data_IF_580897429339
#
_entry.id   IF_580897429339
#
_cell.length_a   1.000
_cell.length_b   1.000
_cell.length_c   1.000
_cell.angle_alpha   90.00
_cell.angle_beta   90.00
_cell.angle_gamma   90.00
#
_symmetry.space_group_name_H-M   'P 1'
#
loop_
_entity.id
_entity.type
_entity.pdbx_description
1 polymer ?
#
# COMPACT_ATOMS: atom_id res chain seq x y z
N UNK A 1 -2.41 10.91 13.46
CA UNK A 1 -2.98 10.30 14.44
C UNK A 1 -4.38 10.55 14.29
N UNK A 2 -4.83 11.26 14.38
CA UNK A 2 -6.22 11.15 14.01
C UNK A 2 -6.35 11.31 13.05
N UNK A 3 -6.36 11.39 11.52
CA UNK A 3 -6.39 11.71 10.56
C UNK A 3 -6.25 10.64 9.63
N UNK A 4 -5.42 9.35 10.02
CA UNK A 4 -5.75 8.23 9.54
C UNK A 4 -6.43 7.32 10.03
N UNK A 5 -7.15 7.27 11.23
CA UNK A 5 -7.63 6.98 11.90
C UNK A 5 -9.60 7.52 11.30
N UNK A 6 -9.18 8.66 10.96
CA UNK A 6 -10.54 9.21 10.61
C UNK A 6 -10.87 8.32 9.23
N UNK A 7 -9.60 8.34 8.17
CA UNK A 7 -9.94 7.63 6.85
C UNK A 7 -10.13 6.00 6.92
N UNK A 8 -9.61 5.18 8.02
CA UNK A 8 -10.10 3.85 8.51
C UNK A 8 -11.58 4.12 8.56
N UNK A 9 -11.31 4.82 9.75
CA UNK A 9 -13.16 4.89 10.22
C UNK A 9 -13.89 5.69 9.09
N UNK A 10 -13.76 5.78 8.20
CA UNK A 10 -14.59 6.38 6.93
C UNK A 10 -14.84 4.99 5.94
N UNK A 11 -13.46 4.43 5.64
CA UNK A 11 -13.64 3.76 4.88
C UNK A 11 -14.15 2.08 5.48
N UNK A 12 -13.78 1.74 6.72
CA UNK A 12 -14.80 0.97 7.70
C UNK A 12 -16.31 1.06 7.63
N UNK A 13 -16.17 2.34 7.42
CA UNK A 13 -17.80 2.83 8.06
C UNK A 13 -18.63 2.61 6.69
N UNK A 14 -17.77 3.52 5.52
CA UNK A 14 -18.42 3.07 4.33
C UNK A 14 -18.69 1.93 3.79
N UNK A 15 -17.64 0.84 4.50
CA UNK A 15 -17.80 -0.74 4.18
C UNK A 15 -18.94 -1.34 5.67
N UNK A 16 -19.08 -1.21 6.39
CA UNK A 16 -20.44 -1.04 6.88
C UNK A 16 -21.51 -0.96 7.04
N UNK A 17 -21.77 0.76 5.88
CA UNK A 17 -22.51 1.49 5.45
C UNK A 17 -23.35 0.62 4.53
N UNK A 18 -21.94 0.37 3.30
CA UNK A 18 -22.67 -0.44 2.10
C UNK A 18 -23.28 -1.96 2.18
N UNK A 19 -22.46 -2.19 3.61
CA UNK A 19 -23.05 -4.20 3.89
C UNK A 19 -24.34 -3.33 4.26
N UNK A 20 -24.63 -2.50 5.47
CA UNK A 20 -25.56 -2.20 5.86
C UNK A 20 -26.73 -1.71 4.94
N UNK A 21 -26.35 -1.11 3.66
CA UNK A 21 -27.45 -1.13 2.82
C UNK A 21 -27.83 -1.66 1.83
N UNK A 22 -26.98 -3.08 1.84
CA UNK A 22 -27.15 -4.20 1.40
C UNK A 22 -27.91 -4.95 2.18
N UNK A 23 -27.19 -5.23 3.47
CA UNK A 23 -28.51 -5.69 4.62
C UNK A 23 -29.61 -4.98 4.64
N UNK A 24 -29.74 -3.70 4.10
CA UNK A 24 -31.43 -3.13 4.39
C UNK A 24 -32.05 -3.51 3.26
N UNK A 25 -31.34 -3.59 1.95
CA UNK A 25 -31.67 -3.98 1.09
C UNK A 25 -32.25 -6.04 1.13
N UNK A 26 -31.10 -6.95 1.64
CA UNK A 26 -31.62 -8.27 1.84
C UNK A 26 -32.52 -8.05 2.70
N UNK A 27 -32.33 -7.18 3.67
CA UNK A 27 -33.35 -7.09 5.50
C UNK A 27 -34.72 -6.71 4.50
N UNK A 28 -35.13 -5.82 3.56
CA UNK A 28 -36.17 -5.49 3.17
C UNK A 28 -36.97 -7.14 2.63
N UNK A 29 -36.00 -7.10 1.75
CA UNK A 29 -36.19 -8.76 0.84
C UNK A 29 -36.45 -9.48 2.03
N UNK A 30 -35.44 -10.18 3.00
CA UNK A 30 -35.99 -10.99 4.18
C UNK A 30 -37.06 -10.90 5.25
N UNK A 31 -37.36 -9.53 5.32
CA UNK A 31 -38.53 -9.05 5.96
C UNK A 31 -39.62 -8.58 5.66
N UNK A 32 -39.95 -8.79 3.85
CA UNK A 32 -41.20 -9.40 2.60
C UNK A 32 -41.14 -10.80 2.92
N UNK A 33 -40.27 -11.66 2.63
CA UNK A 33 -40.32 -13.03 2.94
C UNK A 33 -40.54 -13.39 3.87
N UNK A 34 -40.50 -13.26 4.92
CA UNK A 34 -40.66 -13.35 6.58
C UNK A 34 -41.81 -12.75 6.94
N UNK A 35 -41.95 -11.61 6.56
CA UNK A 35 -43.42 -10.80 6.69
C UNK A 35 -44.65 -11.80 6.26
N UNK A 36 -44.75 -12.09 5.44
CA UNK A 36 -45.51 -12.90 4.63
C UNK A 36 -45.41 -14.43 5.25
N UNK A 37 -44.81 -15.22 5.34
CA UNK A 37 -44.47 -16.28 6.59
C UNK A 37 -44.96 -16.29 8.14
N UNK A 38 -44.93 -14.93 8.76
CA UNK A 38 -44.72 -15.05 9.93
C UNK A 38 -46.48 -14.35 10.30
N UNK A 39 -46.46 -13.52 9.23
CA UNK A 39 -47.91 -12.87 9.12
C UNK A 39 -49.28 -13.46 9.56
N UNK A 40 -49.02 -14.76 8.94
CA UNK A 40 -49.98 -15.90 8.84
C UNK A 40 -50.02 -16.46 9.80
N UNK A 41 -49.20 -16.46 10.97
CA UNK A 41 -49.05 -17.55 11.94
C UNK A 41 -48.61 -16.46 13.34
N UNK A 42 -48.99 -15.10 13.86
CA UNK A 42 -48.47 -14.67 14.70
C UNK A 42 -49.08 -13.13 14.80
N UNK A 43 -50.70 -13.08 15.68
CA UNK A 43 -51.11 -12.34 15.88
C UNK A 43 -50.14 -10.59 16.07
N UNK A 44 -49.88 -9.86 14.79
CA UNK A 44 -49.29 -8.68 15.87
C UNK A 44 -50.17 -7.69 14.48
N UNK A 45 -50.89 -7.09 14.85
CA UNK A 45 -52.14 -6.20 14.61
C UNK A 45 -51.37 -4.84 14.45
N UNK A 46 -50.69 -4.60 13.34
CA UNK A 46 -50.08 -3.25 12.75
C UNK A 46 -50.97 -2.64 11.61
N UNK A 47 -52.06 -2.29 12.30
CA UNK A 47 -53.20 -1.10 11.75
C UNK A 47 -52.65 0.04 11.83
N UNK A 48 -51.43 0.58 11.53
CA UNK A 48 -50.81 1.97 11.90
C UNK A 48 -50.06 2.39 10.93
N UNK A 49 -50.04 1.78 9.49
CA UNK A 49 -48.97 1.59 8.49
C UNK A 49 -49.34 2.91 7.68
N UNK A 50 -48.03 4.02 7.89
CA UNK A 50 -47.98 5.10 6.61
C UNK A 50 -48.40 4.45 5.46
N UNK A 51 -49.26 5.52 4.56
CA UNK A 51 -49.58 5.17 2.93
C UNK A 51 -48.90 4.92 2.06
N UNK A 52 -47.17 5.28 2.54
CA UNK A 52 -45.91 4.75 1.78
C UNK A 52 -45.92 3.19 1.85
N UNK A 53 -45.69 2.69 3.39
CA UNK A 53 -46.21 1.09 3.47
C UNK A 53 -46.90 0.40 3.11
N UNK A 54 -47.86 0.65 2.81
CA UNK A 54 -48.89 0.46 1.73
C UNK A 54 -49.29 0.14 0.79
N UNK A 55 -48.19 1.54 -0.20
CA UNK A 55 -48.57 1.55 -1.23
C UNK A 55 -46.59 0.32 -1.77
N UNK A 56 -45.72 0.70 -0.65
CA UNK A 56 -44.81 -0.21 -1.29
C UNK A 56 -45.11 -1.94 -1.56
N UNK A 57 -45.76 -2.64 -0.37
CA UNK A 57 -46.71 -4.08 0.09
C UNK A 57 -46.77 -3.88 -1.44
N UNK A 58 -48.02 -2.83 -1.65
CA UNK A 58 -49.14 -3.36 -2.66
C UNK A 58 -48.13 -3.38 -4.46
N UNK A 59 -46.73 -2.83 -4.26
CA UNK A 59 -46.12 -2.65 -5.53
C UNK A 59 -45.00 -4.05 -5.29
N UNK A 60 -44.74 -4.51 -4.56
CA UNK A 60 -43.95 -5.88 -4.31
C UNK A 60 -44.94 -6.85 -4.09
N UNK A 61 -46.44 -6.47 -3.90
CA UNK A 61 -46.88 -7.96 -4.52
C UNK A 61 -47.37 -8.16 -5.86
N UNK A 62 -47.79 -6.91 -6.15
CA UNK A 62 -47.93 -6.59 -8.08
C UNK A 62 -46.31 -7.10 -8.49
N UNK A 63 -44.84 -6.69 -8.12
CA UNK A 63 -43.75 -6.82 -8.84
C UNK A 63 -43.37 -8.73 -8.20
N UNK A 64 -43.98 -9.01 -7.51
CA UNK A 64 -43.95 -10.57 -7.23
C UNK A 64 -44.77 -11.51 -7.79
N UNK A 65 -46.20 -11.27 -8.35
CA UNK A 65 -47.55 -11.88 -9.13
C UNK A 65 -46.84 -11.74 -10.50
N UNK A 66 -46.71 -10.63 -10.47
CA UNK A 66 -46.29 -9.75 -12.31
C UNK A 66 -44.54 -11.40 -12.75
N UNK A 67 -43.87 -11.30 -11.33
CA UNK A 67 -42.75 -12.40 -11.59
C UNK A 67 -43.31 -14.04 -11.93
N UNK A 68 -43.92 -14.57 -11.02
CA UNK A 68 -44.78 -15.73 -11.58
C UNK A 68 -45.43 -15.51 -13.07
N UNK A 69 -45.97 -14.50 -13.22
CA UNK A 69 -46.22 -14.57 -15.01
C UNK A 69 -45.13 -14.00 -15.93
N UNK A 70 -43.81 -13.36 -15.10
CA UNK A 70 -42.65 -12.99 -15.86
C UNK A 70 -41.80 -14.61 -16.67
N UNK A 71 -41.75 -14.92 -15.56
CA UNK A 71 -41.11 -16.55 -15.47
C UNK A 71 -41.73 -16.87 -17.11
N UNK A 72 -42.82 -16.60 -17.68
CA UNK A 72 -43.18 -16.92 -18.94
C UNK A 72 -42.92 -16.02 -19.89
N UNK A 73 -42.52 -14.35 -19.32
CA UNK A 73 -42.27 -13.00 -20.33
C UNK A 73 -40.90 -12.60 -20.05
N UNK A 74 -39.86 -13.25 -20.21
CA UNK A 74 -38.37 -12.95 -19.80
C UNK A 74 -38.17 -11.19 -19.23
N UNK A 75 -37.20 -11.25 -19.07
CA UNK A 75 -36.46 -10.58 -19.18
C UNK A 75 -35.50 -8.54 -18.82
N UNK A 76 -36.24 -8.08 -18.85
CA UNK A 76 -35.78 -6.74 -18.54
C UNK A 76 -35.46 -6.68 -16.58
N UNK A 77 -36.40 -6.19 -15.71
CA UNK A 77 -35.94 -6.07 -14.79
C UNK A 77 -35.03 -7.30 -14.06
N UNK A 78 -35.11 -8.47 -14.39
CA UNK A 78 -34.02 -9.53 -13.86
C UNK A 78 -32.52 -8.96 -14.67
N UNK A 79 -32.48 -8.29 -15.38
CA UNK A 79 -31.18 -7.63 -16.31
C UNK A 79 -30.65 -6.28 -15.04
N UNK A 80 -31.83 -5.47 -14.85
CA UNK A 80 -31.47 -4.25 -14.27
C UNK A 80 -30.79 -4.78 -12.25
N UNK A 81 -31.16 -5.84 -11.91
CA UNK A 81 -30.75 -6.68 -10.70
C UNK A 81 -29.34 -6.77 -10.85
N UNK A 82 -28.99 -7.75 -11.93
CA UNK A 82 -27.99 -8.84 -12.45
C UNK A 82 -26.81 -7.06 -12.69
N UNK A 83 -27.47 -5.77 -13.54
CA UNK A 83 -26.54 -4.73 -13.90
C UNK A 83 -25.97 -4.31 -11.95
N UNK A 84 -27.36 -4.71 -11.23
CA UNK A 84 -26.33 -3.38 -9.79
C UNK A 84 -25.48 -4.73 -9.21
N UNK A 85 -26.22 -5.64 -9.00
CA UNK A 85 -25.17 -6.67 -8.36
C UNK A 85 -23.58 -7.01 -8.93
N UNK A 86 -23.75 -6.74 -10.71
CA UNK A 86 -22.36 -6.87 -11.08
C UNK A 86 -21.77 -5.49 -10.78
N UNK A 87 -22.35 -4.39 -10.71
CA UNK A 87 -21.44 -3.09 -10.51
C UNK A 87 -20.91 -3.32 -9.05
N UNK A 88 -21.45 -3.88 -7.98
CA UNK A 88 -20.37 -3.91 -6.61
C UNK A 88 -19.65 -4.83 -7.09
N UNK A 89 -18.21 -3.90 -6.08
CA UNK A 89 -16.56 -4.31 -6.11
C UNK A 89 -16.62 -5.80 -5.12
N UNK A 90 -17.51 -6.60 -5.26
CA UNK A 90 -17.73 -7.30 -4.28
C UNK A 90 -18.36 -8.95 -5.31
N UNK A 91 -17.43 -10.02 -4.47
CA UNK A 91 -17.98 -11.16 -5.17
C UNK A 91 -18.85 -11.83 -4.47
N UNK A 92 -19.92 -12.09 -4.90
CA UNK A 92 -21.62 -12.64 -4.50
C UNK A 92 -21.98 -13.79 -5.09
N UNK A 93 -22.13 -14.75 -4.31
CA UNK A 93 -22.31 -16.25 -4.74
C UNK A 93 -23.67 -16.36 -3.59
N UNK A 94 -24.72 -17.33 -4.43
CA UNK A 94 -25.71 -18.25 -3.45
C UNK A 94 -25.52 -19.70 -3.77
N UNK A 95 -25.44 -20.50 -2.81
CA UNK A 95 -25.82 -21.72 -3.22
C UNK A 95 -26.54 -22.52 -2.29
N UNK A 96 -26.88 -23.76 -2.44
CA UNK A 96 -27.60 -24.45 -2.07
C UNK A 96 -26.88 -25.44 -0.29
N UNK A 97 -27.54 -26.42 -0.23
CA UNK A 97 -27.04 -27.01 0.83
C UNK A 97 -26.18 -28.01 0.68
N UNK A 98 -25.98 -28.48 -0.95
CA UNK A 98 -24.65 -28.80 -1.82
C UNK A 98 -23.61 -28.46 -2.19
N UNK A 99 -23.77 -27.36 -1.95
CA UNK A 99 -22.24 -26.26 -2.61
C UNK A 99 -22.88 -26.23 -3.87
N UNK A 100 -24.46 -26.22 -4.66
CA UNK A 100 -23.79 -26.04 -5.98
C UNK A 100 -24.27 -24.59 -5.71
N UNK A 101 -24.15 -23.89 -7.12
CA UNK A 101 -23.63 -22.58 -7.31
C UNK A 101 -25.22 -22.19 -8.34
N UNK A 102 -26.02 -21.27 -7.31
CA UNK A 102 -27.64 -20.87 -7.80
C UNK A 102 -27.38 -19.39 -8.54
N UNK A 103 -26.22 -18.90 -7.89
CA UNK A 103 -25.79 -17.65 -8.93
C UNK A 103 -25.01 -17.10 -8.24
N UNK A 104 -24.18 -16.37 -9.38
CA UNK A 104 -22.67 -15.92 -8.69
C UNK A 104 -22.82 -14.65 -9.64
N UNK A 105 -22.07 -13.32 -9.38
CA UNK A 105 -22.10 -11.72 -9.66
C UNK A 105 -20.94 -12.33 -11.16
N UNK A 106 -20.70 -11.38 -11.91
CA UNK A 106 -19.64 -10.97 -12.64
C UNK A 106 -18.49 -11.20 -11.66
N UNK A 107 -17.92 -10.36 -11.34
CA UNK A 107 -16.45 -10.28 -9.91
C UNK A 107 -16.63 -11.87 -9.32
N UNK A 108 -17.34 -12.35 -9.25
CA UNK A 108 -16.88 -13.59 -8.52
C UNK A 108 -16.63 -14.89 -9.64
N UNK A 109 -17.34 -14.85 -11.16
CA UNK A 109 -16.94 -15.29 -11.94
C UNK A 109 -15.88 -15.21 -12.65
N UNK A 110 -15.43 -13.97 -12.57
CA UNK A 110 -13.70 -13.35 -13.40
C UNK A 110 -12.70 -13.83 -12.72
N UNK A 111 -12.76 -13.36 -10.81
CA UNK A 111 -11.81 -13.70 -10.10
C UNK A 111 -11.55 -15.84 -10.14
N UNK A 112 -12.80 -16.05 -9.99
CA UNK A 112 -12.11 -17.51 -9.72
C UNK A 112 -12.59 -18.52 -11.21
N UNK A 113 -12.61 -17.77 -12.46
CA UNK A 113 -12.47 -18.16 -13.63
C UNK A 113 -13.74 -19.11 -13.81
N UNK A 114 -14.81 -19.13 -13.66
CA UNK A 114 -15.91 -20.05 -13.97
C UNK A 114 -16.61 -20.05 -15.28
N UNK A 115 -16.20 -20.90 -16.29
CA UNK A 115 -16.57 -20.53 -17.11
C UNK A 115 -18.30 -21.88 -17.05
N UNK A 116 -17.64 -23.09 -16.53
CA UNK A 116 -19.25 -23.82 -16.02
C UNK A 116 -19.11 -24.45 -14.99
N UNK A 117 -18.46 -23.98 -13.88
CA UNK A 117 -18.33 -24.81 -12.13
C UNK A 117 -20.30 -24.53 -11.83
N UNK A 118 -20.26 -25.83 -11.68
CA UNK A 118 -22.00 -26.11 -11.06
C UNK A 118 -21.46 -26.62 -9.35
N UNK A 119 -20.24 -26.10 -8.58
CA UNK A 119 -20.39 -26.44 -7.51
C UNK A 119 -19.03 -25.92 -6.77
N UNK A 120 -19.02 -24.93 -5.36
CA UNK A 120 -18.44 -24.11 -4.88
C UNK A 120 -17.07 -24.80 -4.77
N UNK A 121 -17.28 -26.34 -4.21
CA UNK A 121 -16.14 -26.83 -3.70
C UNK A 121 -15.26 -27.21 -4.70
N UNK A 122 -15.71 -27.27 -5.75
CA UNK A 122 -14.97 -27.94 -6.98
C UNK A 122 -13.97 -26.55 -7.43
N UNK A 123 -14.70 -25.50 -7.31
CA UNK A 123 -14.22 -24.44 -7.96
C UNK A 123 -13.25 -23.62 -6.84
N UNK A 124 -13.41 -24.21 -5.17
CA UNK A 124 -12.29 -22.90 -4.03
C UNK A 124 -11.11 -24.09 -3.81
N UNK A 125 -11.66 -25.61 -3.92
CA UNK A 125 -10.61 -26.55 -3.77
C UNK A 125 -9.88 -26.56 -2.23
N UNK A 126 -10.96 -25.78 -1.07
CA UNK A 126 -10.29 -25.27 0.09
C UNK A 126 -10.89 -25.94 1.22
N UNK A 127 -10.55 -27.09 2.00
CA UNK A 127 -11.39 -27.92 2.94
C UNK A 127 -11.55 -26.38 4.45
N UNK A 128 -10.71 -25.80 4.40
CA UNK A 128 -10.87 -24.52 5.80
C UNK A 128 -11.83 -23.97 5.78
N UNK A 129 -12.13 -23.27 3.87
CA UNK A 129 -13.21 -22.57 3.93
C UNK A 129 -14.43 -23.27 3.28
N UNK A 130 -14.32 -24.50 3.16
CA UNK A 130 -15.93 -25.19 2.40
C UNK A 130 -16.18 -25.92 4.08
N UNK A 131 -15.28 -25.85 5.56
CA UNK A 131 -15.62 -26.17 6.62
C UNK A 131 -16.47 -25.03 7.32
N UNK A 132 -16.17 -23.72 7.00
CA UNK A 132 -16.53 -22.61 7.61
C UNK A 132 -18.07 -22.49 6.87
N UNK A 133 -18.27 -22.58 5.23
CA UNK A 133 -19.59 -22.31 5.35
C UNK A 133 -20.12 -23.68 5.27
N UNK A 134 -19.82 -24.97 5.93
CA UNK A 134 -20.46 -25.87 6.44
C UNK A 134 -21.25 -25.61 7.53
N UNK A 135 -20.21 -24.93 8.54
CA UNK A 135 -20.68 -25.09 9.76
C UNK A 135 -22.39 -23.56 9.51
N UNK A 136 -22.11 -22.71 8.39
CA UNK A 136 -23.52 -22.19 8.18
C UNK A 136 -24.21 -22.73 7.60
N UNK A 137 -24.30 -24.01 7.15
CA UNK A 137 -25.82 -24.13 6.70
C UNK A 137 -26.19 -24.87 7.59
N UNK A 138 -25.09 -25.48 8.71
CA UNK A 138 -25.52 -26.70 9.65
C UNK A 138 -26.20 -25.92 11.02
N UNK A 139 -25.77 -24.71 11.26
CA UNK A 139 -26.00 -23.56 12.12
C UNK A 139 -27.04 -23.22 11.80
N UNK A 140 -27.20 -22.41 10.45
CA UNK A 140 -28.08 -21.73 9.84
C UNK A 140 -28.10 -20.09 10.41
N UNK A 141 -26.75 -19.83 10.87
CA UNK A 141 -26.15 -18.36 11.34
C UNK A 141 -25.48 -17.74 10.52
N UNK A 142 -25.25 -16.50 10.75
CA UNK A 142 -24.54 -15.42 10.05
C UNK A 142 -23.07 -16.03 10.47
N UNK A 143 -22.07 -15.99 9.69
CA UNK A 143 -20.79 -16.43 10.09
C UNK A 143 -19.62 -15.42 8.95
N UNK A 144 -18.78 -14.19 9.92
CA UNK A 144 -17.65 -13.96 9.38
C UNK A 144 -16.72 -14.59 9.39
N UNK A 145 -15.64 -14.59 8.27
CA UNK A 145 -14.12 -15.50 8.55
C UNK A 145 -13.41 -14.60 7.92
N UNK A 146 -12.00 -14.65 8.28
CA UNK A 146 -10.90 -14.55 6.69
C UNK A 146 -10.76 -15.74 6.07
N UNK A 147 -10.44 -15.61 4.83
CA UNK A 147 -9.76 -16.55 4.10
C UNK A 147 -8.67 -16.11 2.81
N UNK A 148 -7.54 -17.01 3.04
CA UNK A 148 -6.27 -16.95 2.43
C UNK A 148 -6.34 -18.02 1.12
N UNK A 149 -6.11 -17.25 0.29
CA UNK A 149 -6.04 -17.96 -1.29
C UNK A 149 -5.04 -18.32 -1.49
N UNK A 150 -3.72 -18.79 -0.98
CA UNK A 150 -1.79 -18.88 -1.49
C UNK A 150 -2.09 -18.96 -3.22
N UNK A 151 -2.61 -19.45 -3.52
CA UNK A 151 -2.66 -19.65 -5.49
C UNK A 151 -3.40 -18.98 -6.01
N UNK A 152 -3.59 -18.58 -7.59
CA UNK A 152 -2.25 -18.28 -8.13
C UNK A 152 -1.84 -16.86 -7.54
N UNK A 153 -2.22 -16.17 -6.61
CA UNK A 153 -2.15 -14.98 -6.21
C UNK A 153 -1.58 -14.30 -4.88
N UNK A 154 -1.74 -15.15 -4.08
CA UNK A 154 -1.40 -14.76 -2.22
C UNK A 154 -2.76 -14.02 -1.65
N UNK A 155 -3.88 -14.19 -2.30
CA UNK A 155 -5.06 -13.10 -1.94
C UNK A 155 -5.79 -13.55 -0.64
N UNK A 156 -6.22 -12.54 -0.10
CA UNK A 156 -6.74 -12.23 1.30
C UNK A 156 -7.92 -12.07 0.95
N UNK A 157 -9.12 -12.66 1.53
CA UNK A 157 -10.53 -12.31 1.56
C UNK A 157 -11.02 -12.03 2.78
N UNK A 158 -12.26 -11.36 2.87
CA UNK A 158 -13.08 -11.26 4.22
C UNK A 158 -14.35 -11.98 3.58
N UNK A 159 -14.78 -12.59 4.07
CA UNK A 159 -15.94 -13.31 3.61
C UNK A 159 -17.04 -13.25 4.70
N UNK A 160 -18.05 -12.84 4.23
CA UNK A 160 -19.74 -13.07 5.22
C UNK A 160 -20.64 -14.45 4.58
N UNK A 161 -21.22 -15.28 5.22
CA UNK A 161 -21.43 -16.23 4.93
C UNK A 161 -22.78 -16.25 5.61
N UNK A 162 -24.10 -16.59 4.81
CA UNK A 162 -25.09 -16.21 5.82
C UNK A 162 -26.38 -16.79 4.94
N UNK A 163 -27.70 -17.26 5.91
CA UNK A 163 -28.34 -18.67 5.29
C UNK A 163 -29.66 -16.96 4.91
N UNK A 164 -30.24 -17.57 3.71
CA UNK A 164 -31.47 -16.90 2.89
C UNK A 164 -32.11 -17.88 2.76
N UNK A 165 -33.53 -18.25 3.26
CA UNK A 165 -34.60 -18.82 3.13
C UNK A 165 -33.69 -20.30 3.04
N UNK A 166 -33.91 -21.00 1.84
CA UNK A 166 -33.40 -22.46 1.24
C UNK A 166 -31.88 -22.77 0.71
N UNK A 167 -31.10 -21.35 1.17
CA UNK A 167 -29.86 -21.11 0.13
C UNK A 167 -28.96 -20.40 0.90
N UNK A 168 -27.79 -20.41 1.04
CA UNK A 168 -26.95 -19.53 1.97
C UNK A 168 -26.46 -19.04 0.80
N UNK A 169 -26.12 -17.04 1.19
CA UNK A 169 -25.56 -16.36 0.40
C UNK A 169 -23.84 -16.48 0.93
N UNK A 170 -22.71 -16.05 -0.26
CA UNK A 170 -21.25 -16.09 0.24
C UNK A 170 -21.22 -14.47 -0.48
N UNK A 171 -20.48 -13.59 0.22
CA UNK A 171 -20.36 -12.02 -0.02
C UNK A 171 -18.57 -12.23 0.20
N UNK A 172 -17.60 -12.54 -0.67
CA UNK A 172 -15.77 -12.14 -0.63
C UNK A 172 -15.80 -10.68 -1.10
N UNK A 173 -15.10 -9.96 0.06
CA UNK A 173 -14.43 -8.71 0.13
C UNK A 173 -12.99 -9.23 -0.62
N UNK A 174 -12.12 -8.60 -1.03
CA UNK A 174 -10.83 -8.80 -1.48
C UNK A 174 -10.04 -7.55 -0.23
N UNK A 175 -9.16 -8.05 0.70
CA UNK A 175 -9.16 -7.29 1.56
C UNK A 175 -7.15 -7.58 1.99
N UNK A 176 -6.78 -8.24 0.29
CA UNK A 176 -5.37 -8.27 0.17
C UNK A 176 -4.14 -6.74 0.08
N UNK A 177 -4.64 -5.82 -0.36
CA UNK A 177 -4.23 -4.46 -0.41
C UNK A 177 -4.59 -4.21 1.29
N UNK A 178 -5.05 -3.66 1.56
CA UNK A 178 -4.88 -3.71 3.34
C UNK A 178 -4.56 -4.56 3.97
N UNK A 179 -4.28 -5.75 3.99
CA UNK A 179 -3.68 -6.88 4.62
C UNK A 179 -1.98 -6.77 4.57
N UNK A 180 -1.81 -6.13 3.20
CA UNK A 180 -0.20 -5.49 2.81
C UNK A 180 0.05 -4.33 3.90
N UNK A 181 -0.75 -3.39 3.44
CA UNK A 181 -0.56 -2.17 4.04
C UNK A 181 -0.39 -2.51 5.57
N UNK A 182 -1.10 -3.44 6.43
CA UNK A 182 -1.08 -3.27 8.01
C UNK A 182 0.26 -3.92 7.71
N UNK A 183 0.71 -5.18 7.27
CA UNK A 183 1.44 -5.72 7.61
C UNK A 183 3.28 -5.14 7.51
N UNK A 184 3.00 -4.34 6.03
CA UNK A 184 3.93 -3.17 6.25
C UNK A 184 4.26 -2.48 7.19
N UNK A 185 2.84 -1.78 8.02
CA UNK A 185 3.11 -0.74 9.06
C UNK A 185 3.57 -1.71 10.42
N UNK A 186 3.12 -2.95 10.47
CA UNK A 186 3.72 -4.15 11.69
C UNK A 186 5.23 -3.92 11.32
N UNK A 187 5.87 -4.10 10.10
CA UNK A 187 7.00 -4.35 10.12
C UNK A 187 8.24 -2.82 10.03
N UNK A 188 7.27 -1.97 9.45
CA UNK A 188 8.26 -0.34 9.78
C UNK A 188 7.75 -0.30 11.03
N UNK A 189 7.24 -0.70 12.21
CA UNK A 189 7.50 -0.25 13.65
C UNK A 189 8.66 -1.34 14.12
N UNK A 190 8.16 -2.54 13.61
CA UNK A 190 9.26 -3.78 14.49
C UNK A 190 11.00 -3.28 14.34
N UNK A 191 10.91 -2.95 13.02
CA UNK A 191 12.10 -2.25 12.31
C UNK A 191 12.95 -0.74 12.85
N UNK A 192 12.07 -0.13 12.91
CA UNK A 192 12.35 1.28 13.42
C UNK A 192 12.88 1.07 15.25
N UNK A 193 12.12 0.04 16.24
CA UNK A 193 12.08 -0.82 17.32
C UNK A 193 13.86 -1.09 17.34
N UNK A 194 13.87 -1.79 16.73
CA UNK A 194 15.17 -2.74 16.47
C UNK A 194 16.47 -1.84 16.27
N UNK A 195 16.31 -0.93 15.08
CA UNK A 195 16.94 -0.37 14.32
C UNK A 195 17.57 1.05 15.88
N UNK A 196 16.56 1.34 16.97
CA UNK A 196 16.68 2.34 17.74
C UNK A 196 17.23 1.67 18.92
N UNK A 197 16.74 0.43 18.98
CA UNK A 197 17.45 -0.15 20.16
C UNK A 197 19.21 -0.83 20.44
N UNK A 198 19.44 -1.20 18.98
CA UNK A 198 20.87 -1.43 18.93
C UNK A 198 21.49 0.03 19.27
N UNK A 199 21.82 0.71 18.86
CA UNK A 199 22.47 1.97 19.08
C UNK A 199 22.49 2.45 20.75
N UNK A 200 20.97 2.50 20.97
CA UNK A 200 20.92 2.36 22.42
C UNK A 200 21.87 1.61 23.71
N UNK A 201 21.28 0.12 23.14
CA UNK A 201 22.14 -0.66 24.13
C UNK A 201 23.86 -0.64 24.36
N UNK A 202 24.18 -0.19 22.96
CA UNK A 202 25.96 0.25 22.58
C UNK A 202 26.18 1.37 23.60
N UNK A 203 25.63 2.66 23.22
CA UNK A 203 25.55 3.99 23.87
C UNK A 203 25.58 3.67 25.36
N UNK A 204 24.51 2.77 26.26
CA UNK A 204 24.10 2.74 27.37
C UNK A 204 25.71 1.91 28.10
N UNK A 205 25.80 0.59 27.07
CA UNK A 205 26.86 -0.52 27.58
C UNK A 205 28.29 0.39 27.62
N UNK A 206 28.71 1.16 26.47
CA UNK A 206 29.76 1.81 26.50
C UNK A 206 30.12 3.15 27.64
N UNK A 207 29.18 3.61 27.93
CA UNK A 207 28.78 4.28 28.80
C UNK A 207 29.23 3.68 30.56
N UNK A 208 28.58 2.16 30.72
CA UNK A 208 28.78 1.98 31.86
C UNK A 208 30.38 1.61 32.01
N UNK A 209 31.21 0.95 30.66
CA UNK A 209 32.05 0.46 30.62
C UNK A 209 33.35 2.19 30.85
N UNK A 210 32.90 2.73 30.45
CA UNK A 210 33.60 4.47 30.32
C UNK A 210 33.62 4.77 31.45
N UNK A 211 33.13 4.30 32.75
CA UNK A 211 33.31 4.60 34.16
C UNK A 211 34.28 3.98 34.87
N UNK A 212 34.33 2.74 34.30
CA UNK A 212 35.57 1.40 34.82
C UNK A 212 36.55 1.42 34.09
N UNK A 213 36.94 2.05 32.87
CA UNK A 213 38.33 2.43 32.23
C UNK A 213 39.12 3.14 33.21
N UNK A 214 40.48 2.49 32.88
CA UNK A 214 41.70 3.11 33.90
C UNK A 214 42.62 3.56 32.81
N UNK A 215 42.67 3.81 31.75
CA UNK A 215 43.15 4.58 30.59
C UNK A 215 42.39 5.39 29.89
N UNK A 216 43.10 6.61 29.15
CA UNK A 216 42.97 7.97 28.56
C UNK A 216 42.60 7.22 27.26
N UNK A 217 43.63 5.79 26.43
CA UNK A 217 42.97 5.95 25.17
C UNK A 217 41.66 4.96 25.22
N UNK A 218 41.50 4.20 26.21
CA UNK A 218 39.89 3.74 26.26
C UNK A 218 38.99 4.31 26.58
N UNK A 219 39.45 5.32 26.96
CA UNK A 219 37.85 6.31 27.26
C UNK A 219 37.97 7.00 26.12
N UNK A 220 39.06 7.43 25.65
CA UNK A 220 38.71 8.05 23.95
C UNK A 220 37.87 7.62 23.06
N UNK A 221 38.52 6.18 23.21
CA UNK A 221 37.78 4.65 22.19
C UNK A 221 36.39 4.91 22.64
N UNK A 222 35.94 4.68 23.92
CA UNK A 222 34.77 4.45 24.40
C UNK A 222 33.72 5.75 23.94
N UNK A 223 34.30 6.95 24.45
CA UNK A 223 33.66 8.69 24.14
C UNK A 223 32.96 8.51 22.14
N UNK A 224 34.12 8.22 21.41
CA UNK A 224 34.53 7.84 20.39
C UNK A 224 32.70 7.16 19.61
N UNK A 225 32.89 5.81 20.06
CA UNK A 225 31.68 5.09 19.85
C UNK A 225 30.59 5.70 20.30
N UNK A 226 30.27 5.88 21.52
CA UNK A 226 29.10 6.56 22.03
C UNK A 226 28.54 8.09 20.89
N UNK A 227 29.74 8.43 20.76
CA UNK A 227 29.41 9.96 19.41
C UNK A 227 28.60 9.59 18.33
N UNK A 228 29.33 8.40 17.78
CA UNK A 228 29.20 7.65 16.68
C UNK A 228 27.67 7.08 16.73
N UNK A 229 27.39 6.41 17.67
CA UNK A 229 26.22 5.70 17.86
C UNK A 229 24.74 6.64 18.30
N UNK A 230 25.12 8.01 18.61
CA UNK A 230 24.22 8.48 18.87
C UNK A 230 24.16 9.59 17.71
N UNK A 231 25.15 9.55 16.65
CA UNK A 231 24.69 10.90 15.53
C UNK A 231 24.19 9.79 14.80
N UNK A 232 24.17 8.18 14.41
CA UNK A 232 23.76 7.82 14.25
C UNK A 232 21.87 7.49 14.12
N UNK A 233 21.71 7.33 15.82
CA UNK A 233 20.38 7.58 16.08
C UNK A 233 19.91 8.95 15.81
N UNK A 234 20.85 9.81 15.81
CA UNK A 234 20.06 11.21 15.52
C UNK A 234 19.84 10.70 13.94
N UNK A 235 20.42 10.67 12.80
CA UNK A 235 20.03 10.60 11.38
C UNK A 235 18.44 9.35 11.46
N UNK A 236 18.85 8.49 11.99
CA UNK A 236 17.78 7.69 12.21
C UNK A 236 16.46 8.54 12.21
N UNK A 237 16.56 9.28 13.11
CA UNK A 237 14.86 10.37 13.68
C UNK A 237 14.81 10.79 12.82
N UNK A 238 16.01 11.73 11.92
CA UNK A 238 16.03 12.86 11.19
C UNK A 238 15.23 12.20 10.14
N UNK A 239 15.74 10.93 9.44
CA UNK A 239 14.77 10.34 8.49
C UNK A 239 13.77 9.82 8.64
N UNK A 240 13.36 9.63 10.16
CA UNK A 240 11.56 9.02 10.10
C UNK A 240 10.94 10.23 10.12
N UNK A 241 11.38 11.50 10.49
CA UNK A 241 10.61 12.69 10.35
C UNK A 241 10.22 13.13 8.85
N UNK A 242 10.93 12.88 8.50
CA UNK A 242 11.18 13.03 6.57
C UNK A 242 10.06 12.28 6.21
N UNK A 243 10.67 10.95 6.43
CA UNK A 243 9.45 9.98 5.69
C UNK A 243 8.06 10.33 6.30
N UNK A 244 7.74 10.71 7.60
CA UNK A 244 6.04 10.97 8.30
C UNK A 244 5.70 12.08 7.89
N UNK A 245 6.58 13.15 7.12
CA UNK A 245 6.55 14.32 7.11
C UNK A 245 5.91 14.00 5.20
N UNK A 246 6.62 13.34 4.20
CA UNK A 246 6.20 13.19 2.72
C UNK A 246 5.18 11.87 2.80
N UNK A 247 4.77 11.16 3.73
CA UNK A 247 3.73 10.02 3.78
C UNK A 247 2.29 10.58 4.06
N UNK A 248 2.73 11.99 4.92
CA UNK A 248 1.01 12.94 4.82
C UNK A 248 0.92 14.22 3.96
N UNK A 249 1.75 14.16 3.03
CA UNK A 249 1.84 15.50 2.00
C UNK A 249 0.77 15.17 0.80
N UNK A 250 0.05 13.62 0.54
CA UNK A 250 -0.82 13.33 -0.50
C UNK A 250 -1.18 14.27 -1.16
N UNK A 251 -2.11 15.06 -0.78
CA UNK A 251 -3.03 16.12 -1.35
C UNK A 251 -2.55 17.68 -1.53
N UNK A 252 -1.32 18.38 -1.11
CA UNK A 252 -0.94 19.65 -1.59
C UNK A 252 -0.66 19.77 -3.47
N UNK A 253 -1.87 20.82 -3.24
CA UNK A 253 -1.78 21.11 -4.73
C UNK A 253 -0.62 21.99 -5.19
N UNK A 254 -0.18 22.62 -4.33
CA UNK A 254 0.55 23.36 -5.00
C UNK A 254 2.05 23.51 -5.59
N UNK A 255 1.37 23.24 -6.79
CA UNK A 255 2.60 23.17 -7.52
C UNK A 255 3.83 23.98 -7.23
N UNK A 256 4.87 23.81 -6.45
CA UNK A 256 5.94 24.50 -5.94
C UNK A 256 7.12 24.13 -7.93
N UNK A 257 7.76 24.78 -8.54
CA UNK A 257 8.74 24.89 -9.09
C UNK A 257 10.01 25.27 -8.30
N UNK A 258 11.07 24.07 -9.11
CA UNK A 258 12.47 24.54 -8.04
C UNK A 258 13.55 24.07 -9.29
N UNK A 259 14.20 25.14 -9.59
CA UNK A 259 15.76 24.72 -10.48
C UNK A 259 16.41 23.65 -9.86
N UNK A 260 16.71 23.27 -10.96
CA UNK A 260 17.77 21.80 -10.82
C UNK A 260 18.90 22.11 -10.32
N UNK A 261 19.67 23.02 -10.89
CA UNK A 261 20.98 23.33 -10.94
C UNK A 261 21.31 23.78 -9.54
N UNK A 262 20.42 24.66 -8.91
CA UNK A 262 20.68 24.97 -7.42
C UNK A 262 20.08 23.85 -6.60
N UNK A 263 19.12 23.15 -6.85
CA UNK A 263 18.90 22.05 -6.53
C UNK A 263 20.32 20.91 -5.80
N UNK A 264 20.45 20.71 -6.72
CA UNK A 264 21.84 19.87 -6.97
C UNK A 264 23.29 20.37 -6.24
N UNK A 265 23.48 21.69 -6.56
CA UNK A 265 24.26 22.25 -6.05
C UNK A 265 24.55 22.64 -4.35
N UNK A 266 23.33 22.73 -3.56
CA UNK A 266 23.06 22.82 -2.38
C UNK A 266 23.39 21.34 -1.96
N UNK A 267 23.08 20.42 -2.28
CA UNK A 267 23.49 18.84 -2.08
C UNK A 267 25.01 18.40 -1.65
N UNK A 268 25.35 19.05 -3.26
CA UNK A 268 26.86 18.59 -3.21
C UNK A 268 27.78 18.84 -2.35
N UNK A 269 27.64 20.78 -2.61
CA UNK A 269 27.93 21.74 -0.98
C UNK A 269 27.61 21.33 0.31
N UNK A 270 26.78 20.28 0.59
CA UNK A 270 26.61 19.87 1.86
C UNK A 270 26.90 18.40 2.01
N UNK A 271 27.88 17.54 1.39
CA UNK A 271 28.07 16.57 0.96
C UNK A 271 29.57 16.63 1.08
N UNK A 272 30.29 17.62 0.39
CA UNK A 272 31.67 18.40 0.26
C UNK A 272 32.57 17.53 1.29
N UNK A 273 32.43 17.71 2.59
CA UNK A 273 33.39 17.22 3.87
C UNK A 273 33.38 15.81 3.41
N UNK A 274 31.94 15.39 3.53
CA UNK A 274 32.08 13.45 3.22
C UNK A 274 32.83 12.90 1.86
N UNK A 275 32.69 13.93 0.99
CA UNK A 275 33.05 13.02 -0.72
C UNK A 275 34.53 13.68 -0.13
N UNK A 276 35.27 14.78 -0.13
CA UNK A 276 36.70 14.74 0.56
C UNK A 276 37.31 14.22 1.69
N UNK A 277 37.20 13.31 2.21
CA UNK A 277 37.26 12.32 3.64
C UNK A 277 37.56 11.06 2.51
N UNK A 278 36.97 10.55 1.26
CA UNK A 278 36.91 9.65 0.53
C UNK A 278 37.95 9.95 -0.50
N UNK A 279 38.34 11.11 -1.01
CA UNK A 279 38.53 11.58 -2.34
C UNK A 279 37.67 11.05 -3.64
N UNK A 280 36.66 11.06 -3.10
CA UNK A 280 35.59 10.98 -4.16
C UNK A 280 35.51 12.56 -4.95
N UNK A 281 35.58 12.61 -6.15
CA UNK A 281 35.34 13.85 -6.93
C UNK A 281 33.65 13.53 -7.79
N UNK A 282 32.90 14.85 -7.24
CA UNK A 282 31.58 14.92 -8.20
C UNK A 282 31.29 15.87 -9.04
N UNK A 283 30.92 15.33 -10.17
CA UNK A 283 31.12 15.86 -11.47
C UNK A 283 29.93 16.49 -12.11
N UNK A 284 29.46 17.53 -11.89
CA UNK A 284 28.10 18.26 -12.48
C UNK A 284 28.17 19.73 -13.34
N UNK A 285 27.80 19.59 -14.31
CA UNK A 285 27.48 20.38 -15.52
C UNK A 285 26.76 21.53 -14.95
N UNK A 286 26.78 22.87 -14.72
CA UNK A 286 26.18 23.72 -13.78
C UNK A 286 25.97 24.77 -14.84
N UNK A 287 26.67 24.87 -16.43
CA UNK A 287 26.91 25.94 -16.85
C UNK A 287 25.44 25.61 -17.84
N UNK A 288 24.85 24.27 -18.54
CA UNK A 288 23.61 24.12 -18.54
C UNK A 288 22.77 25.74 -18.67
N UNK A 289 21.55 25.63 -19.39
CA UNK A 289 20.38 26.10 -18.74
C UNK A 289 19.55 25.95 -17.83
N UNK A 290 19.00 26.97 -17.27
CA UNK A 290 18.29 26.80 -15.91
C UNK A 290 16.76 25.74 -16.19
N UNK A 291 16.80 24.71 -15.94
CA UNK A 291 15.49 24.01 -15.95
C UNK A 291 14.76 24.25 -14.72
N UNK A 292 13.40 23.96 -14.86
CA UNK A 292 12.60 24.00 -13.68
C UNK A 292 11.93 22.32 -13.55
N UNK A 293 11.95 21.98 -12.15
CA UNK A 293 10.67 20.91 -12.42
C UNK A 293 9.60 20.79 -11.36
N UNK A 294 8.78 20.22 -11.48
CA UNK A 294 7.33 20.85 -10.18
C UNK A 294 7.97 19.55 -9.55
N UNK A 295 8.48 20.34 -8.90
CA UNK A 295 8.95 19.89 -6.96
C UNK A 295 9.50 20.68 -6.46
N UNK A 296 9.62 21.29 -4.78
CA UNK A 296 9.92 21.87 -4.08
C UNK A 296 11.22 21.88 -3.91
N UNK A 297 12.33 23.36 -3.67
CA UNK A 297 13.41 23.13 -3.34
C UNK A 297 14.15 22.11 -2.80
N UNK A 298 13.62 22.15 -1.41
CA UNK A 298 13.71 21.51 -0.58
C UNK A 298 13.60 19.51 -0.79
N UNK A 299 12.25 19.63 -1.38
CA UNK A 299 12.28 17.91 -2.06
C UNK A 299 13.61 17.29 -2.88
N UNK A 300 13.86 18.00 -4.18
CA UNK A 300 14.91 18.48 -4.91
C UNK A 300 16.07 17.70 -4.24
N UNK A 301 16.41 18.85 -3.65
CA UNK A 301 17.96 18.71 -2.57
C UNK A 301 17.79 17.67 -1.78
N UNK A 302 16.59 17.22 -0.90
CA UNK A 302 16.56 15.64 -0.49
C UNK A 302 16.80 14.66 -1.26
N UNK A 303 16.22 14.45 -2.63
CA UNK A 303 16.27 13.65 -3.45
C UNK A 303 17.98 13.16 -3.36
N UNK A 304 18.53 14.84 -4.11
CA UNK A 304 19.98 14.78 -4.10
C UNK A 304 21.01 14.20 -3.24
N UNK A 305 20.47 14.74 -2.09
CA UNK A 305 21.77 14.34 -0.72
C UNK A 305 21.54 12.72 -0.81
N UNK A 306 20.32 11.92 -0.71
CA UNK A 306 19.79 10.71 -0.31
C UNK A 306 20.64 10.34 -1.52
N UNK A 307 20.52 10.34 -2.90
CA UNK A 307 21.23 9.37 -4.28
C UNK A 307 22.49 9.54 -3.42
N UNK A 308 23.21 11.14 -3.48
CA UNK A 308 24.69 11.63 -3.58
C UNK A 308 25.26 10.83 -2.64
N UNK A 309 25.08 10.83 -1.10
CA UNK A 309 25.16 10.35 -0.24
C UNK A 309 25.56 8.99 0.19
N UNK A 310 24.66 8.03 -0.77
CA UNK A 310 24.66 6.80 -1.08
C UNK A 310 25.70 6.08 -1.83
N UNK A 311 25.92 7.05 -3.00
CA UNK A 311 26.76 6.56 -3.43
C UNK A 311 28.21 6.82 -2.85
N UNK A 312 28.47 7.91 -2.11
CA UNK A 312 30.10 8.36 -1.54
C UNK A 312 29.97 7.11 -0.77
N UNK A 313 28.55 6.61 0.16
CA UNK A 313 29.07 5.40 0.98
C UNK A 313 29.67 4.16 0.63
N UNK A 314 28.85 3.76 -0.88
CA UNK A 314 29.50 2.81 -1.32
C UNK A 314 30.19 2.68 -2.36
N UNK A 315 30.83 3.66 -2.69
CA UNK A 315 31.86 3.72 -3.44
C UNK A 315 33.05 3.59 -2.59
N UNK A 316 34.09 3.27 -3.52
CA UNK A 316 35.55 3.01 -3.03
C UNK A 316 36.36 4.58 -3.02
N UNK A 317 37.54 4.73 -2.41
CA UNK A 317 38.50 6.13 -2.09
C UNK A 317 38.81 6.04 -3.55
N UNK A 318 39.05 7.25 -4.14
CA UNK A 318 39.58 7.67 -5.49
C UNK A 318 38.69 7.43 -6.28
N UNK A 319 37.40 7.68 -6.53
CA UNK A 319 36.50 7.79 -7.85
C UNK A 319 35.85 8.61 -7.84
N UNK A 320 34.91 8.94 -8.70
CA UNK A 320 34.21 10.13 -9.33
C UNK A 320 32.44 9.33 -9.16
N UNK A 321 31.61 10.57 -9.25
CA UNK A 321 30.28 10.50 -9.23
C UNK A 321 30.23 11.36 -10.19
N UNK A 322 29.35 11.23 -10.73
CA UNK A 322 28.80 11.84 -12.30
C UNK A 322 27.73 12.49 -12.28
N UNK A 323 26.80 13.13 -12.41
CA UNK A 323 25.53 13.72 -12.34
C UNK A 323 24.82 14.61 -13.58
N UNK A 324 24.43 14.36 -14.40
CA UNK A 324 23.88 14.76 -16.08
C UNK A 324 22.45 14.89 -15.34
N UNK A 325 21.45 15.87 -16.64
CA UNK A 325 20.48 15.79 -16.71
C UNK A 325 19.71 16.39 -18.07
N UNK A 326 18.63 15.26 -18.55
CA UNK A 326 18.32 15.67 -20.06
C UNK A 326 17.28 15.67 -20.17
N UNK A 327 16.19 16.34 -21.38
CA UNK A 327 14.82 16.08 -21.62
C UNK A 327 14.43 14.94 -21.96
N UNK A 328 13.94 14.13 -21.56
CA UNK A 328 13.02 12.86 -22.16
C UNK A 328 12.14 13.64 -23.64
N UNK A 329 12.76 13.15 -24.83
CA UNK A 329 12.15 13.46 -26.06
C UNK A 329 10.53 13.07 -25.74
N UNK A 330 9.66 13.54 -26.65
CA UNK A 330 8.23 13.06 -26.76
C UNK A 330 8.04 11.77 -26.67
N UNK A 331 7.52 11.23 -26.01
CA UNK A 331 6.63 10.54 -25.47
C UNK A 331 4.80 11.00 -26.03
N UNK A 332 4.37 10.05 -26.17
CA UNK A 332 2.82 10.24 -26.66
C UNK A 332 1.77 11.26 -25.46
N UNK A 333 2.66 11.57 -24.41
CA UNK A 333 1.76 12.29 -23.33
C UNK A 333 2.02 13.90 -23.24
N UNK A 334 0.97 14.64 -23.37
CA UNK A 334 1.50 15.92 -23.38
C UNK A 334 2.35 16.32 -22.18
N UNK A 335 2.48 15.73 -21.61
CA UNK A 335 3.90 15.77 -20.28
C UNK A 335 4.89 15.21 -20.42
N UNK A 336 5.87 16.54 -20.42
CA UNK A 336 7.53 16.18 -20.52
C UNK A 336 7.73 15.90 -19.04
N UNK A 337 8.78 15.27 -19.36
CA UNK A 337 9.95 14.68 -18.24
C UNK A 337 11.42 15.49 -18.14
N UNK A 338 12.01 15.48 -17.12
CA UNK A 338 13.47 15.77 -17.26
C UNK A 338 13.59 14.22 -16.21
N UNK A 339 14.74 13.71 -16.97
CA UNK A 339 15.91 12.83 -16.47
C UNK A 339 16.92 13.27 -15.36
N UNK A 340 17.22 13.27 -14.07
CA UNK A 340 18.55 13.70 -14.25
C UNK A 340 19.15 12.58 -13.17
N UNK A 341 20.17 12.14 -13.79
CA UNK A 341 20.95 11.05 -13.74
C UNK A 341 22.12 10.70 -12.58
N UNK A 342 22.40 10.21 -11.74
CA UNK A 342 23.42 9.66 -10.81
C UNK A 342 24.25 8.94 -10.73
N UNK A 343 25.49 8.66 -11.35
CA UNK A 343 26.41 7.67 -12.22
C UNK A 343 27.32 7.86 -10.70
N UNK A 344 27.84 6.16 -9.78
CA UNK A 344 28.79 6.12 -9.27
C UNK A 344 29.69 4.85 -9.92
N UNK A 345 30.72 4.91 -9.27
CA UNK A 345 31.70 4.37 -9.77
C UNK A 345 31.98 2.73 -8.07
N UNK A 346 30.98 2.72 -7.75
CA UNK A 346 30.70 2.05 -6.58
C UNK A 346 31.05 0.42 -6.65
N UNK A 347 30.31 -0.26 -5.90
CA UNK A 347 30.60 -1.79 -5.46
C UNK A 347 29.49 -2.55 -6.67
N UNK A 348 28.60 -1.76 -6.74
CA UNK A 348 27.51 -2.31 -7.93
C UNK A 348 26.63 -3.14 -6.75
N UNK A 349 25.06 -3.23 -7.39
CA UNK A 349 23.90 -3.84 -6.90
C UNK A 349 23.93 -5.16 -7.62
N UNK A 350 23.37 -6.42 -7.05
CA UNK A 350 23.07 -7.60 -7.72
C UNK A 350 21.38 -7.56 -7.99
N UNK A 351 21.22 -8.08 -9.20
CA UNK A 351 19.72 -7.73 -10.17
C UNK A 351 18.74 -8.13 -9.23
N UNK A 352 18.56 -9.16 -8.39
CA UNK A 352 17.84 -9.35 -7.41
C UNK A 352 17.20 -8.48 -6.10
N UNK A 353 18.13 -7.73 -5.88
CA UNK A 353 18.18 -6.71 -4.92
C UNK A 353 17.53 -5.14 -5.04
N UNK A 354 17.89 -5.16 -6.82
CA UNK A 354 17.24 -3.68 -7.45
C UNK A 354 15.56 -3.43 -7.06
N UNK A 355 14.39 -4.57 -7.23
CA UNK A 355 13.29 -4.15 -7.59
C UNK A 355 12.52 -3.59 -6.01
N UNK A 356 13.34 -3.86 -4.54
CA UNK A 356 13.55 -3.83 -3.53
C UNK A 356 14.26 -2.39 -2.73
N UNK A 357 15.28 -1.68 -3.31
CA UNK A 357 16.29 -0.78 -2.87
C UNK A 357 15.09 0.15 -2.09
N UNK A 358 13.86 0.45 -2.56
CA UNK A 358 13.07 1.17 -2.36
C UNK A 358 12.26 1.02 -1.20
N UNK A 359 11.92 -0.49 -0.48
CA UNK A 359 11.88 -0.12 0.31
C UNK A 359 12.00 0.06 2.08
N UNK A 360 11.59 -0.12 2.73
CA UNK A 360 11.54 0.70 3.98
C UNK A 360 12.79 -0.49 4.50
N UNK A 361 14.03 0.23 5.42
CA UNK A 361 14.90 -0.62 6.18
C UNK A 361 15.24 -1.58 5.13
N UNK A 362 15.32 -1.81 3.66
CA UNK A 362 16.10 -2.37 2.99
C UNK A 362 17.46 -2.41 2.89
N UNK A 363 18.22 -3.32 2.93
CA UNK A 363 19.78 -3.49 2.86
C UNK A 363 20.20 -4.84 2.14
N UNK A 364 21.01 -4.30 0.94
CA UNK A 364 21.56 -5.87 0.48
C UNK A 364 22.88 -6.71 1.54
N UNK A 365 23.16 -5.86 2.35
CA UNK A 365 23.96 -6.92 3.34
C UNK A 365 23.91 -5.83 4.51
N UNK A 366 23.00 -6.79 5.40
CA UNK A 366 23.01 -5.84 6.92
C UNK A 366 24.21 -5.42 7.60
N UNK A 367 25.05 -6.47 7.59
CA UNK A 367 26.46 -6.54 8.30
C UNK A 367 27.38 -4.86 7.73
N UNK A 368 27.75 -4.82 6.81
CA UNK A 368 28.36 -4.12 6.08
C UNK A 368 27.85 -2.68 5.98
N UNK A 369 26.77 -2.91 6.15
CA UNK A 369 25.82 -1.53 5.53
C UNK A 369 25.60 -0.90 7.25
N UNK A 370 25.59 -1.30 8.43
CA UNK A 370 26.01 -1.03 9.49
C UNK A 370 26.84 -0.32 9.94
N UNK A 371 28.35 -0.82 9.46
CA UNK A 371 30.00 -0.14 9.39
C UNK A 371 29.62 1.11 8.58
N UNK A 372 29.10 1.59 7.54
CA UNK A 372 29.01 2.10 6.60
C UNK A 372 27.90 3.14 7.44
N UNK A 373 27.00 2.96 8.20
CA UNK A 373 26.27 4.28 8.82
C UNK A 373 24.98 4.50 8.45
N UNK A 374 24.30 3.48 7.43
CA UNK A 374 22.86 3.46 6.26
C UNK A 374 21.90 3.11 7.26
N UNK A 375 20.99 3.87 7.24
CA UNK A 375 19.46 3.89 7.72
C UNK A 375 18.73 2.57 7.15
N UNK A 376 18.66 2.90 5.67
CA UNK A 376 17.50 2.38 4.99
C UNK A 376 16.48 2.52 4.45
N UNK A 377 16.38 4.12 5.30
CA UNK A 377 15.15 5.20 4.57
C UNK A 377 15.44 5.62 3.40
N UNK A 378 17.12 6.08 2.85
CA UNK A 378 17.47 7.08 2.17
C UNK A 378 16.39 6.91 0.48
N UNK A 379 16.29 5.97 0.19
CA UNK A 379 15.92 5.84 -0.92
C UNK A 379 14.49 5.58 -1.09
N UNK A 380 13.94 5.12 -0.01
CA UNK A 380 12.18 5.04 0.53
C UNK A 380 11.76 6.27 0.64
N UNK A 381 12.83 7.25 1.14
CA UNK A 381 12.13 8.99 0.77
C UNK A 381 12.42 9.29 -0.30
N UNK A 382 13.29 9.16 -0.82
CA UNK A 382 13.14 9.53 -2.39
C UNK A 382 11.94 8.86 -3.24
N UNK A 383 11.68 7.70 -3.08
CA UNK A 383 10.08 7.06 -3.79
C UNK A 383 8.98 7.89 -3.13
N UNK A 384 8.90 8.16 -1.89
CA UNK A 384 7.86 9.15 -1.64
C UNK A 384 7.56 10.75 -2.28
N UNK A 385 8.77 10.93 -2.56
CA UNK A 385 9.04 12.35 -3.09
C UNK A 385 8.71 12.44 -4.46
N UNK A 386 9.15 11.17 -5.03
CA UNK A 386 8.88 11.20 -6.47
C UNK A 386 7.34 11.02 -6.89
N UNK A 387 6.36 10.36 -5.88
CA UNK A 387 5.25 9.61 -5.89
C UNK A 387 4.29 10.68 -5.85
N UNK A 388 4.93 12.18 -5.02
CA UNK A 388 3.66 12.99 -4.68
C UNK A 388 4.01 14.02 -5.37
N UNK A 389 5.31 14.15 -5.93
CA UNK A 389 5.53 14.62 -7.73
C UNK A 389 5.10 13.97 -8.43
N UNK A 390 4.49 13.09 -8.99
CA UNK A 390 3.96 12.16 -9.87
C UNK A 390 5.67 11.80 -10.94
N UNK A 391 6.80 11.72 -10.03
CA UNK A 391 7.94 11.56 -10.60
C UNK A 391 7.92 9.98 -10.60
N UNK A 392 8.98 9.19 -10.58
CA UNK A 392 9.61 8.24 -10.80
C UNK A 392 11.07 8.00 -10.74
N UNK A 393 11.56 6.69 -9.96
CA UNK A 393 13.04 6.47 -9.86
C UNK A 393 13.00 5.12 -10.79
N UNK A 394 14.71 5.10 -11.65
CA UNK A 394 14.87 3.48 -11.86
C UNK A 394 16.23 3.25 -11.80
N UNK A 395 16.75 2.57 -11.65
CA UNK A 395 18.08 1.89 -11.09
C UNK A 395 18.51 0.78 -12.19
N UNK A 396 19.51 1.52 -12.68
CA UNK A 396 20.49 0.21 -13.19
C UNK A 396 21.53 0.29 -13.11
N UNK A 397 22.00 -1.25 -12.15
CA UNK A 397 23.29 -1.61 -11.82
C UNK A 397 23.99 -2.84 -12.13
N UNK A 398 25.44 -3.01 -11.81
CA UNK A 398 26.02 -4.28 -12.08
C UNK A 398 27.17 -4.48 -11.07
N UNK A 399 27.23 -5.26 -10.41
CA UNK A 399 28.09 -5.76 -9.37
C UNK A 399 29.30 -5.67 -9.94
N UNK A 400 30.21 -4.68 -9.28
CA UNK A 400 31.60 -4.16 -9.50
C UNK A 400 31.84 -3.42 -10.65
N UNK A 401 30.72 -2.71 -11.20
CA UNK A 401 30.47 -1.69 -12.46
C UNK A 401 29.86 -0.06 -11.97
N UNK A 402 29.61 -0.10 -10.22
CA UNK A 402 28.84 0.58 -9.85
C UNK A 402 27.34 1.02 -10.10
N UNK A 403 26.37 1.99 -9.96
CA UNK A 403 24.90 2.12 -10.08
C UNK A 403 25.05 3.46 -11.20
N UNK A 404 23.73 3.50 -11.39
CA UNK A 404 22.84 4.64 -12.26
C UNK A 404 21.61 4.76 -11.66
N UNK A 405 21.39 5.68 -10.79
CA UNK A 405 20.03 6.03 -10.77
C UNK A 405 19.63 7.28 -11.19
N UNK A 406 18.36 7.11 -11.63
CA UNK A 406 18.14 7.73 -12.42
C UNK A 406 16.21 8.42 -12.03
N UNK A 407 15.97 9.89 -11.60
CA UNK A 407 14.98 10.32 -11.42
C UNK A 407 14.68 11.20 -12.29
N UNK A 408 13.41 10.70 -12.72
CA UNK A 408 12.18 11.39 -13.81
C UNK A 408 11.37 12.29 -13.02
N UNK A 409 11.27 13.55 -13.18
CA UNK A 409 9.94 14.77 -12.75
C UNK A 409 9.43 15.49 -14.27
N UNK A 410 8.53 15.73 -13.60
CA UNK A 410 7.50 16.49 -14.35
C UNK A 410 8.44 17.85 -14.33
N UNK A 411 8.91 18.12 -16.19
CA UNK A 411 9.14 19.23 -16.23
C UNK A 411 8.00 20.47 -16.51
N UNK A 412 8.89 21.50 -16.13
CA UNK A 412 7.76 23.10 -16.00
C UNK A 412 8.14 23.22 -17.57
N UNK A 413 6.66 23.56 -18.31
CA UNK A 413 7.07 24.33 -19.79
C UNK A 413 6.51 25.89 -19.12
N UNK A 414 7.50 26.86 -19.26
CA UNK A 414 7.19 28.11 -19.26
C UNK A 414 6.49 28.49 -20.38
#
# INVERSE_FOLDING_TARGET
IWKINLILFFNVSLFYFIIFLLAQVLLYFVIYFFLEDYLDKTIFDFDSGSPVFKKIRYKLQQNIMDRERRIELGDKQSLEYQDILNSLDLMLGIIDIDFNLIFVNYKFKEVFQLDKADNLKTVLRDLAFSSQVKDVINNKEKKTFEWHRPIPNNQFYDVVAFPINNFFCIVLKNITTIRNLETVRKDFVANVSHELKTPLSSIIGYTETLSMAKNEKDKNKFIQIILEQSTRMKNLIEDLLSLSTYENYENSEIKKNCSVIKAINVAINSLESKSKEKNISIFFDDQKEEIEVACSQEELVQIAINIIDNSIKYSKENTNIFIEYHILGETQSSQKYLDIVFKDQGLGIAEEHIPRLTERFYRTDVARSREVGGTGLGLSIVKHILNNNRGFIAINSKIGKGSEFRVSLPLVIS
#
